data_IF_049246639961
#
_entry.id   IF_049246639961
#
_cell.length_a   1.000
_cell.length_b   1.000
_cell.length_c   1.000
_cell.angle_alpha   90.00
_cell.angle_beta   90.00
_cell.angle_gamma   90.00
#
_symmetry.space_group_name_H-M   'P 1'
#
loop_
_entity.id
_entity.type
_entity.pdbx_description
1 polymer ?
#
# COMPACT_ATOMS: atom_id res chain seq x y z
N UNK A 1 11.93 -15.89 -0.24
CA UNK A 1 11.31 -15.04 -0.34
C UNK A 1 12.98 -13.83 -1.03
N UNK A 2 12.53 -13.02 -1.99
CA UNK A 2 13.48 -12.39 -2.09
C UNK A 2 12.88 -10.71 -1.97
N UNK A 3 13.53 -9.82 -1.63
CA UNK A 3 12.86 -8.56 -1.34
C UNK A 3 13.93 -7.85 -1.99
N UNK A 4 13.30 -6.74 -3.26
CA UNK A 4 13.86 -6.24 -3.44
C UNK A 4 13.74 -4.77 -3.47
N UNK A 5 14.30 -3.71 -3.18
CA UNK A 5 14.43 -1.83 -3.67
C UNK A 5 13.85 -1.55 -4.66
N UNK A 6 13.61 -0.33 -4.64
CA UNK A 6 12.45 0.36 -5.80
C UNK A 6 13.68 0.16 -6.76
N UNK A 7 15.09 0.63 -6.87
CA UNK A 7 15.97 0.42 -8.33
C UNK A 7 15.92 -0.75 -9.01
N UNK A 8 16.26 -1.71 -8.03
CA UNK A 8 15.91 -3.33 -8.18
C UNK A 8 14.34 -3.66 -8.85
N UNK A 9 13.43 -3.73 -8.19
CA UNK A 9 12.07 -4.08 -8.76
C UNK A 9 11.77 -3.36 -10.27
N UNK A 10 12.63 -2.09 -10.50
CA UNK A 10 12.13 -1.14 -11.75
C UNK A 10 13.37 -1.66 -13.16
N UNK A 11 14.21 -2.74 -12.24
CA UNK A 11 14.76 -3.58 -13.84
C UNK A 11 13.34 -4.86 -13.56
N UNK A 12 13.75 -5.66 -12.53
CA UNK A 12 13.25 -6.77 -12.27
C UNK A 12 11.37 -7.02 -12.90
N UNK A 13 11.11 -6.02 -12.74
CA UNK A 13 9.56 -5.96 -13.78
C UNK A 13 9.87 -5.92 -14.81
N UNK A 14 11.12 -5.48 -15.53
CA UNK A 14 10.95 -5.62 -17.00
C UNK A 14 11.63 -7.01 -17.58
N UNK A 15 12.26 -7.68 -16.45
CA UNK A 15 12.60 -8.72 -16.95
C UNK A 15 11.37 -9.98 -16.86
N UNK A 16 11.71 -10.96 -17.95
CA UNK A 16 11.75 -12.23 -18.36
C UNK A 16 11.64 -13.38 -16.94
N UNK A 17 10.34 -14.39 -16.50
CA UNK A 17 10.15 -14.92 -15.41
C UNK A 17 11.73 -15.89 -15.57
N UNK A 18 11.88 -16.32 -16.68
CA UNK A 18 13.24 -17.40 -16.51
C UNK A 18 14.31 -16.77 -16.47
N UNK A 19 14.70 -15.17 -16.62
CA UNK A 19 15.69 -14.22 -16.33
C UNK A 19 15.83 -14.53 -14.97
N UNK A 20 14.40 -13.83 -14.17
CA UNK A 20 14.79 -13.80 -12.59
C UNK A 20 15.15 -14.68 -12.16
N UNK A 21 14.54 -16.15 -12.75
CA UNK A 21 14.98 -17.31 -12.16
C UNK A 21 16.10 -17.88 -11.66
N UNK A 22 16.90 -17.89 -13.42
CA UNK A 22 18.55 -18.08 -13.28
C UNK A 22 19.21 -16.81 -12.25
N UNK A 23 19.04 -15.64 -12.23
CA UNK A 23 19.56 -14.82 -10.92
C UNK A 23 19.32 -15.18 -9.83
N UNK A 24 18.08 -15.51 -9.46
CA UNK A 24 17.82 -16.11 -8.14
C UNK A 24 18.37 -17.55 -7.86
N UNK A 25 18.55 -18.43 -8.67
CA UNK A 25 19.17 -19.60 -8.55
C UNK A 25 20.96 -19.83 -8.13
N UNK A 26 21.57 -18.65 -9.28
CA UNK A 26 22.32 -18.29 -8.59
C UNK A 26 23.03 -17.72 -7.68
N UNK A 27 21.96 -16.53 -6.62
CA UNK A 27 22.23 -16.02 -5.54
C UNK A 27 22.18 -17.30 -4.26
N UNK A 28 20.95 -18.07 -4.97
CA UNK A 28 20.85 -19.18 -3.87
C UNK A 28 22.33 -20.16 -3.44
N UNK A 29 22.81 -20.54 -5.17
CA UNK A 29 23.94 -21.15 -5.29
C UNK A 29 25.36 -20.34 -4.34
N UNK A 30 25.01 -19.59 -4.70
CA UNK A 30 26.17 -18.22 -3.94
C UNK A 30 25.85 -18.32 -2.47
N UNK A 31 24.78 -17.95 -1.65
CA UNK A 31 24.57 -18.08 -0.49
C UNK A 31 24.75 -19.13 0.78
N UNK A 32 23.94 -20.50 -0.57
CA UNK A 32 23.70 -21.43 0.27
C UNK A 32 24.99 -22.56 -0.33
N UNK A 33 26.00 -22.01 -0.51
CA UNK A 33 27.37 -22.74 -0.97
C UNK A 33 27.90 -24.24 -0.11
N UNK A 34 26.74 -23.97 1.30
CA UNK A 34 26.97 -25.33 2.20
C UNK A 34 26.53 -26.83 1.79
N UNK A 35 25.39 -26.59 0.71
CA UNK A 35 24.33 -27.40 0.12
C UNK A 35 25.04 -27.69 -1.43
N UNK A 36 25.11 -28.68 -1.57
CA UNK A 36 25.51 -29.48 -2.87
C UNK A 36 24.46 -29.58 -3.58
N UNK A 37 24.46 -29.57 -4.96
CA UNK A 37 23.06 -29.65 -6.09
C UNK A 37 21.46 -29.06 -5.73
N UNK A 38 22.00 -27.92 -5.10
CA UNK A 38 20.88 -26.25 -5.38
C UNK A 38 20.06 -26.73 -6.22
N UNK A 39 18.72 -27.23 -6.56
CA UNK A 39 18.24 -27.31 -7.77
C UNK A 39 17.68 -26.13 -8.75
N UNK A 40 16.99 -25.90 -9.93
CA UNK A 40 16.95 -24.16 -9.99
C UNK A 40 15.76 -24.48 -9.81
N UNK A 41 14.95 -23.18 -9.45
CA UNK A 41 13.04 -23.03 -9.07
C UNK A 41 12.71 -22.97 -10.04
N UNK A 42 11.38 -23.70 -10.11
CA UNK A 42 10.04 -23.98 -11.15
C UNK A 42 9.63 -22.96 -11.40
N UNK A 43 9.36 -22.29 -10.96
CA UNK A 43 8.28 -21.27 -10.90
C UNK A 43 8.37 -19.87 -9.55
N UNK A 44 8.28 -19.14 -10.14
CA UNK A 44 8.16 -17.43 -9.08
C UNK A 44 6.85 -17.24 -9.50
N UNK A 45 6.86 -16.37 -8.63
CA UNK A 45 5.36 -15.57 -8.41
C UNK A 45 5.77 -14.21 -8.13
N UNK A 46 6.07 -12.84 -9.30
CA UNK A 46 6.77 -11.86 -9.16
C UNK A 46 5.73 -10.77 -9.13
N UNK A 47 5.89 -9.96 -8.29
CA UNK A 47 4.80 -8.71 -8.79
C UNK A 47 5.15 -7.53 -9.27
N UNK A 48 4.26 -7.02 -9.73
CA UNK A 48 4.32 -6.22 -11.14
C UNK A 48 4.12 -4.74 -10.03
N UNK A 49 4.23 -4.39 -9.01
CA UNK A 49 3.01 -3.19 -8.27
C UNK A 49 3.78 -2.21 -9.16
N UNK A 50 4.73 -1.70 -9.80
CA UNK A 50 5.04 -0.23 -10.45
C UNK A 50 4.45 -0.11 -11.52
N UNK A 51 4.60 -0.86 -12.83
CA UNK A 51 3.81 -1.36 -13.71
C UNK A 51 2.22 -1.72 -13.88
N UNK A 52 1.92 -2.00 -12.72
CA UNK A 52 0.35 -2.11 -12.78
C UNK A 52 -0.48 -0.88 -12.92
N UNK A 53 -1.22 -0.28 -13.78
CA UNK A 53 -2.41 0.87 -13.99
C UNK A 53 -3.14 1.02 -12.86
N UNK A 54 -3.65 0.20 -11.67
CA UNK A 54 -4.31 0.52 -10.41
C UNK A 54 -3.23 0.71 -9.59
N UNK A 55 -2.20 0.13 -9.42
CA UNK A 55 -1.52 0.28 -8.17
C UNK A 55 -0.26 1.91 -8.26
N UNK A 56 0.26 1.95 -9.47
CA UNK A 56 1.25 2.79 -10.12
C UNK A 56 2.64 3.33 -9.03
N UNK A 57 2.95 1.96 -8.28
CA UNK A 57 3.78 1.71 -6.50
C UNK A 57 3.39 0.96 -5.95
N UNK A 58 3.89 1.10 -4.79
CA UNK A 58 3.86 0.10 -3.64
C UNK A 58 2.48 0.66 -2.49
N UNK A 59 3.73 1.82 -2.03
CA UNK A 59 2.78 2.57 -1.01
C UNK A 59 3.30 3.63 -0.72
N UNK A 60 2.90 4.68 -0.45
CA UNK A 60 3.14 6.19 -0.37
C UNK A 60 4.30 6.36 0.57
N UNK A 61 5.35 7.40 0.23
CA UNK A 61 6.40 8.00 1.64
C UNK A 61 6.40 9.63 1.57
N UNK A 62 6.48 10.21 2.46
CA UNK A 62 6.64 11.12 3.07
C UNK A 62 8.39 11.85 1.67
N UNK A 63 8.58 12.44 0.49
CA UNK A 63 10.12 12.66 0.23
C UNK A 63 10.32 13.82 0.91
N UNK A 64 11.24 13.95 1.02
CA UNK A 64 12.18 14.97 1.94
C UNK A 64 11.45 16.80 1.70
N UNK A 65 11.19 17.35 1.95
CA UNK A 65 10.52 18.44 1.81
C UNK A 65 8.95 18.98 1.94
N UNK A 66 8.38 17.21 2.17
CA UNK A 66 6.91 16.91 2.58
C UNK A 66 6.76 17.95 4.08
N UNK A 67 6.08 18.77 4.20
CA UNK A 67 5.48 19.16 5.36
C UNK A 67 4.30 18.80 5.92
N UNK A 68 3.70 18.59 7.39
CA UNK A 68 2.25 18.14 7.29
C UNK A 68 0.88 19.41 6.48
N UNK A 69 1.19 20.77 6.30
CA UNK A 69 0.58 21.48 5.74
C UNK A 69 0.24 20.82 4.09
N UNK A 70 1.51 20.58 3.54
CA UNK A 70 1.11 19.77 2.23
C UNK A 70 -0.20 18.77 2.26
N UNK A 71 -0.16 18.02 3.21
CA UNK A 71 -1.12 16.53 3.04
C UNK A 71 -2.57 17.15 3.68
N UNK A 72 -2.44 18.14 4.59
CA UNK A 72 -3.47 18.81 4.43
C UNK A 72 -4.41 19.48 3.21
N UNK A 73 -3.67 20.31 2.10
CA UNK A 73 -3.71 20.80 0.92
C UNK A 73 -4.27 19.37 -0.27
N UNK A 74 -3.82 17.78 0.08
CA UNK A 74 -3.83 17.25 -1.02
C UNK A 74 -5.15 16.66 -0.58
N UNK A 75 -5.32 15.82 0.92
CA UNK A 75 -6.67 15.26 1.75
C UNK A 75 -7.89 16.33 1.47
N UNK A 76 -7.27 17.75 1.14
CA UNK A 76 -8.67 18.63 0.98
C UNK A 76 -10.06 18.20 0.52
N UNK A 77 -11.23 18.60 1.23
CA UNK A 77 -12.65 18.13 0.08
C UNK A 77 -12.30 19.16 -1.02
N UNK A 78 -13.22 18.35 -1.92
CA UNK A 78 -13.57 19.54 -3.73
C UNK A 78 -15.10 19.53 -3.20
N UNK A 79 -15.70 20.78 -3.47
CA UNK A 79 -14.95 21.92 -3.53
C UNK A 79 -14.35 22.94 -2.68
N UNK A 80 -15.24 22.56 -1.30
CA UNK A 80 -15.36 23.10 0.05
C UNK A 80 -15.08 21.89 1.33
N UNK A 81 -14.91 22.38 2.22
CA UNK A 81 -14.92 21.45 3.44
C UNK A 81 -16.31 21.53 3.94
N UNK A 82 -16.76 22.64 3.67
CA UNK A 82 -18.57 22.71 3.96
C UNK A 82 -19.44 22.42 3.28
N UNK A 83 -19.54 21.86 1.95
CA UNK A 83 -19.90 21.48 0.98
C UNK A 83 -19.43 20.58 0.07
N UNK A 84 -18.77 19.46 0.76
CA UNK A 84 -17.85 18.44 0.13
C UNK A 84 -18.58 17.63 -0.72
N UNK A 85 -18.06 17.20 -1.88
CA UNK A 85 -18.57 16.31 -3.16
C UNK A 85 -17.19 15.22 -3.61
N UNK A 86 -15.98 15.93 -3.32
CA UNK A 86 -14.92 14.59 -3.50
C UNK A 86 -14.46 14.91 -2.33
N UNK A 87 -14.09 13.20 -1.38
CA UNK A 87 -13.35 12.97 -0.59
C UNK A 87 -12.35 12.28 -0.89
N UNK A 88 -10.94 12.55 0.13
CA UNK A 88 -9.67 11.55 -0.65
C UNK A 88 -9.76 10.78 0.90
N UNK A 89 -9.47 9.53 0.76
CA UNK A 89 -9.17 8.57 1.77
C UNK A 89 -8.40 7.54 1.00
N UNK A 90 -7.34 6.69 2.04
CA UNK A 90 -6.03 5.36 1.51
C UNK A 90 -5.00 5.73 2.20
N UNK A 91 -3.64 4.97 2.31
CA UNK A 91 -2.97 5.03 3.04
C UNK A 91 -2.41 5.90 3.04
N UNK A 92 -2.50 6.89 2.15
CA UNK A 92 -1.44 8.15 1.94
C UNK A 92 -2.15 9.49 2.89
N UNK A 93 -3.52 9.11 3.59
CA UNK A 93 -4.10 10.27 4.12
C UNK A 93 -4.72 10.29 5.26
N UNK A 94 -3.35 8.86 5.82
CA UNK A 94 -3.63 8.81 7.40
C UNK A 94 -2.11 9.84 7.74
N UNK A 95 -1.96 10.43 8.20
CA UNK A 95 -0.49 11.43 8.78
C UNK A 95 -0.03 10.29 9.45
N UNK A 96 -0.73 9.67 10.85
CA UNK A 96 -0.16 9.31 11.53
C UNK A 96 0.24 7.44 11.28
N UNK A 97 -0.26 7.36 10.52
CA UNK A 97 -0.13 5.75 9.65
C UNK A 97 0.14 5.74 8.34
N UNK A 98 0.86 6.03 7.72
CA UNK A 98 0.89 6.44 6.00
C UNK A 98 2.16 5.12 5.79
N UNK A 99 1.79 4.66 4.23
CA UNK A 99 1.77 3.30 3.98
C UNK A 99 1.81 1.75 4.60
N UNK A 100 0.41 2.35 5.64
CA UNK A 100 -0.14 1.11 6.42
C UNK A 100 -1.59 1.05 6.26
N UNK A 101 -2.00 -0.19 5.81
CA UNK A 101 -3.15 -1.08 5.93
C UNK A 101 -4.18 -0.83 6.81
N UNK A 102 -3.71 -0.35 8.39
CA UNK A 102 -4.80 0.09 9.26
C UNK A 102 -5.12 1.91 9.05
N UNK A 103 -4.25 2.80 8.19
CA UNK A 103 -4.04 3.67 7.74
C UNK A 103 -5.02 4.37 6.95
N UNK A 104 -5.01 3.18 6.08
CA UNK A 104 -6.34 3.14 4.62
C UNK A 104 -7.64 3.05 5.54
N UNK A 105 -7.58 2.18 6.16
CA UNK A 105 -9.34 1.82 7.15
C UNK A 105 -9.56 3.14 7.93
N UNK A 106 -8.47 3.80 8.58
CA UNK A 106 -8.83 4.68 9.66
C UNK A 106 -9.58 5.67 9.02
N UNK A 107 -8.34 6.59 7.94
CA UNK A 107 -8.55 7.57 6.70
C UNK A 107 -10.01 7.02 6.16
N UNK A 108 -10.71 6.04 5.99
CA UNK A 108 -11.64 5.75 5.11
C UNK A 108 -12.75 5.58 5.98
N UNK A 109 -12.68 5.25 7.44
CA UNK A 109 -13.65 5.53 8.13
C UNK A 109 -14.04 7.16 8.50
N UNK A 110 -12.94 8.00 8.44
CA UNK A 110 -12.66 9.16 8.74
C UNK A 110 -14.19 10.06 8.05
N UNK A 111 -13.63 9.74 6.84
CA UNK A 111 -14.36 10.23 5.62
C UNK A 111 -15.82 9.67 5.51
N UNK A 112 -15.96 8.53 5.75
CA UNK A 112 -17.38 7.93 6.16
C UNK A 112 -18.40 8.49 6.92
N UNK A 113 -17.42 9.12 8.52
CA UNK A 113 -18.19 9.56 9.37
C UNK A 113 -17.93 11.41 9.20
N UNK A 114 -17.52 11.44 8.40
CA UNK A 114 -17.78 13.31 7.58
C UNK A 114 -18.86 13.22 6.63
N UNK A 115 -19.48 12.40 6.19
CA UNK A 115 -20.43 11.95 5.01
C UNK A 115 -22.11 11.89 5.89
N UNK A 116 -21.97 11.47 6.93
CA UNK A 116 -22.77 11.01 7.65
C UNK A 116 -23.29 11.67 8.59
N UNK A 117 -22.34 12.63 8.81
CA UNK A 117 -22.50 14.15 9.65
C UNK A 117 -22.84 15.10 8.80
N UNK A 118 -22.57 14.98 7.87
CA UNK A 118 -23.45 16.03 6.68
C UNK A 118 -24.69 15.95 6.21
N UNK A 119 -25.46 14.47 6.17
CA UNK A 119 -26.19 14.35 5.75
C UNK A 119 -27.51 14.05 7.67
N UNK A 120 -26.64 14.82 8.76
CA UNK A 120 -27.47 14.46 10.00
C UNK A 120 -27.79 13.28 10.93
N UNK A 121 -26.86 12.55 10.37
CA UNK A 121 -26.57 10.84 11.20
C UNK A 121 -25.73 11.03 11.91
N UNK A 122 -25.95 10.57 12.67
CA UNK A 122 -25.12 10.21 14.53
C UNK A 122 -24.35 8.90 14.22
N UNK A 123 -23.29 8.38 14.26
CA UNK A 123 -22.85 7.29 14.10
C UNK A 123 -22.78 6.72 15.84
N UNK A 124 -23.62 5.94 15.86
CA UNK A 124 -23.56 5.26 17.54
C UNK A 124 -22.46 4.33 17.36
N UNK A 125 -21.68 3.74 16.37
CA UNK A 125 -20.77 2.87 16.69
C UNK A 125 -19.95 2.41 15.26
N UNK A 126 -18.54 2.39 16.00
CA UNK A 126 -17.59 2.25 14.76
C UNK A 126 -17.50 1.01 14.13
N UNK A 127 -17.20 1.23 12.70
CA UNK A 127 -17.28 -0.04 11.96
C UNK A 127 -16.18 -1.01 12.69
N UNK A 128 -15.28 -0.62 12.93
CA UNK A 128 -14.43 -2.20 14.11
C UNK A 128 -14.78 -2.52 14.92
N UNK A 129 -15.87 -1.50 15.59
CA UNK A 129 -16.77 -2.15 17.27
C UNK A 129 -17.47 -3.34 16.58
N UNK A 130 -18.48 -3.23 15.08
CA UNK A 130 -19.21 -4.27 14.49
C UNK A 130 -18.43 -5.42 14.17
N UNK A 131 -16.78 -5.61 14.09
CA UNK A 131 -16.07 -6.85 13.35
C UNK A 131 -16.28 -7.25 14.54
N UNK A 132 -15.84 -6.81 16.22
CA UNK A 132 -15.63 -7.80 17.22
C UNK A 132 -16.82 -8.68 17.77
N UNK A 133 -18.12 -7.89 16.95
CA UNK A 133 -19.29 -8.66 17.57
C UNK A 133 -19.61 -10.02 17.04
N UNK A 134 -19.25 -10.09 16.01
CA UNK A 134 -19.20 -11.22 14.77
C UNK A 134 -18.07 -12.46 15.49
N UNK A 135 -17.58 -12.56 16.44
CA UNK A 135 -16.41 -13.51 16.99
C UNK A 135 -16.81 -14.36 17.95
N UNK A 136 -18.38 -14.25 18.26
CA UNK A 136 -18.41 -15.59 19.42
C UNK A 136 -19.18 -16.61 18.99
#
# INVERSE_FOLDING_TARGET
EFWLTLDQAEIVEELDDDEVLDVCHELLQIFLKEYENIPKPVKIYKSNWLANPYTRGTYSYPKHGIQEEHFNNFGAPLPSSENPRVLFAGEAYSLDFISTFHGALLSGQAKADQILKLYGIQVSQKLIDLIKVSGN
#
